data_IF_772727001215
#
_entry.id   IF_772727001215
#
_cell.length_a   1.000
_cell.length_b   1.000
_cell.length_c   1.000
_cell.angle_alpha   90.00
_cell.angle_beta   90.00
_cell.angle_gamma   90.00
#
_symmetry.space_group_name_H-M   'P 1'
#
loop_
_entity.id
_entity.type
_entity.pdbx_description
1 polymer ?
#
# COMPACT_ATOMS: atom_id res chain seq x y z
N UNK A 1 23.05 -10.20 2.05
CA UNK A 1 22.15 -8.77 2.61
C UNK A 1 23.61 -8.24 2.85
N UNK A 2 24.14 -7.99 4.41
CA UNK A 2 25.11 -7.20 4.69
C UNK A 2 26.60 -8.34 5.00
N UNK A 3 27.89 -7.28 5.11
CA UNK A 3 28.81 -8.28 4.91
C UNK A 3 28.85 -8.59 6.36
N UNK A 4 30.14 -8.97 6.89
CA UNK A 4 30.05 -9.28 8.59
C UNK A 4 30.50 -8.13 9.52
N UNK A 5 31.05 -7.15 8.60
CA UNK A 5 31.78 -6.00 9.57
C UNK A 5 30.74 -5.01 9.31
N UNK A 6 29.38 -5.02 8.35
CA UNK A 6 28.34 -4.51 8.45
C UNK A 6 27.61 -4.78 9.35
N UNK A 7 27.03 -6.31 9.55
CA UNK A 7 26.71 -7.09 10.82
C UNK A 7 26.83 -6.63 11.87
N UNK A 8 28.48 -6.38 12.44
CA UNK A 8 29.04 -6.34 13.72
C UNK A 8 28.75 -4.73 13.94
N UNK A 9 28.79 -3.55 12.48
CA UNK A 9 28.52 -2.16 13.36
C UNK A 9 27.04 -1.90 13.39
N UNK A 10 26.13 -2.74 12.62
CA UNK A 10 24.88 -3.09 13.18
C UNK A 10 24.55 -3.25 14.47
N UNK A 11 25.05 -4.18 15.04
CA UNK A 11 25.30 -5.04 16.54
C UNK A 11 25.48 -4.08 17.08
N UNK A 12 26.83 -3.47 16.93
CA UNK A 12 27.74 -3.12 18.42
C UNK A 12 26.70 -1.41 18.23
N UNK A 13 25.92 -1.11 17.18
CA UNK A 13 25.17 0.67 17.35
C UNK A 13 24.30 -0.02 18.42
N UNK A 14 23.34 -1.44 17.77
CA UNK A 14 22.01 -1.46 19.31
C UNK A 14 22.70 -1.59 20.39
N UNK A 15 23.55 -2.59 20.53
CA UNK A 15 24.43 -2.95 21.73
C UNK A 15 24.61 -1.51 22.49
N UNK A 16 25.23 -0.50 21.81
CA UNK A 16 25.48 1.08 22.95
C UNK A 16 24.72 1.89 23.37
N UNK A 17 23.07 1.68 23.14
CA UNK A 17 22.37 2.06 23.25
C UNK A 17 21.71 1.57 24.90
N UNK A 18 21.91 0.49 24.96
CA UNK A 18 21.27 -0.05 26.59
C UNK A 18 22.21 -1.49 27.38
N UNK A 19 23.13 -2.01 26.32
CA UNK A 19 23.77 -2.72 26.33
C UNK A 19 23.09 -4.15 26.26
N UNK A 20 22.09 -4.31 25.47
CA UNK A 20 21.04 -5.66 25.59
C UNK A 20 20.99 -5.44 23.94
N UNK A 21 20.57 -7.52 23.66
CA UNK A 21 19.79 -7.28 22.50
C UNK A 21 18.67 -8.19 22.71
N UNK A 22 17.11 -7.35 22.24
CA UNK A 22 16.22 -7.96 22.64
C UNK A 22 15.22 -8.07 21.48
N UNK A 23 13.76 -8.30 21.50
CA UNK A 23 12.65 -8.03 20.58
C UNK A 23 12.65 -6.66 20.11
N UNK A 24 12.58 -5.30 20.78
CA UNK A 24 12.84 -4.17 20.16
C UNK A 24 13.80 -3.99 19.61
N UNK A 25 14.86 -4.42 19.53
CA UNK A 25 15.92 -4.15 18.78
C UNK A 25 15.93 -4.71 17.06
N UNK A 26 14.82 -5.75 17.31
CA UNK A 26 14.23 -6.59 15.81
C UNK A 26 14.35 -5.19 14.58
N UNK A 27 13.17 -4.30 14.99
CA UNK A 27 12.85 -2.65 14.24
C UNK A 27 13.87 -2.15 14.12
N UNK A 28 14.99 -1.96 15.21
CA UNK A 28 16.14 -0.93 14.81
C UNK A 28 17.31 -1.61 13.94
N UNK A 29 17.23 -2.76 14.13
CA UNK A 29 18.32 -3.81 12.62
C UNK A 29 17.98 -3.39 11.53
N UNK A 30 16.14 -3.78 11.25
CA UNK A 30 15.71 -3.34 10.30
C UNK A 30 15.67 -2.34 9.40
N UNK A 31 15.43 -1.26 10.19
CA UNK A 31 16.13 -0.22 9.76
C UNK A 31 17.34 0.54 9.35
N UNK A 32 18.52 -0.34 10.65
CA UNK A 32 19.79 0.08 9.99
C UNK A 32 20.41 -0.53 8.69
N UNK A 33 19.78 -1.86 8.36
CA UNK A 33 19.85 -2.47 7.62
C UNK A 33 19.51 -2.05 6.07
N UNK A 34 18.20 -1.15 6.18
CA UNK A 34 17.98 -0.44 5.38
C UNK A 34 18.69 0.96 4.69
N UNK A 35 19.04 1.42 5.72
CA UNK A 35 19.81 1.93 5.58
C UNK A 35 21.52 1.67 4.91
N UNK A 36 22.09 1.34 5.52
CA UNK A 36 23.15 0.46 4.75
C UNK A 36 23.22 -0.31 3.29
N UNK A 37 22.20 -0.59 2.25
CA UNK A 37 21.65 -1.31 1.67
C UNK A 37 21.59 -0.43 0.47
N UNK A 38 21.38 0.78 1.29
CA UNK A 38 21.06 2.13 0.34
C UNK A 38 19.78 2.00 -0.02
N UNK A 39 18.70 2.16 0.47
CA UNK A 39 17.56 2.37 0.24
C UNK A 39 17.29 3.87 -0.06
N UNK A 40 17.44 4.40 -1.06
CA UNK A 40 17.58 5.85 -1.61
C UNK A 40 17.83 5.79 -3.41
N UNK A 41 16.85 6.94 -4.20
CA UNK A 41 16.72 6.94 -5.56
C UNK A 41 15.12 6.43 -5.20
N UNK A 42 15.06 5.48 -6.28
CA UNK A 42 13.51 4.52 -6.40
C UNK A 42 12.70 4.24 -5.53
N UNK A 43 13.62 3.23 -4.21
CA UNK A 43 12.68 2.63 -3.44
C UNK A 43 13.19 3.57 -1.85
N UNK A 44 12.09 2.82 -1.32
CA UNK A 44 11.55 3.90 -0.16
C UNK A 44 11.60 3.19 1.21
N UNK A 45 11.86 2.82 2.17
CA UNK A 45 11.59 2.03 3.79
C UNK A 45 10.81 2.92 4.57
N UNK A 46 9.19 2.83 4.26
CA UNK A 46 8.29 2.84 4.95
C UNK A 46 7.94 2.21 5.99
N UNK A 47 7.85 3.22 7.04
CA UNK A 47 7.45 3.11 8.38
C UNK A 47 5.96 3.31 8.66
N UNK A 48 5.20 2.55 9.74
CA UNK A 48 3.95 2.57 9.97
C UNK A 48 3.73 1.86 11.60
N UNK A 49 2.92 2.28 12.15
CA UNK A 49 2.26 2.20 13.62
C UNK A 49 1.18 1.65 13.52
N UNK A 50 0.50 1.19 12.30
CA UNK A 50 -0.90 0.91 12.08
C UNK A 50 -1.29 -0.54 11.19
N UNK A 51 -1.75 -1.51 11.95
CA UNK A 51 -1.73 -2.73 11.49
C UNK A 51 -3.30 -2.72 10.73
N UNK A 52 -3.56 -3.75 10.11
CA UNK A 52 -4.87 -4.04 9.82
C UNK A 52 -6.47 -3.53 10.50
N UNK A 53 -6.00 -3.39 11.58
CA UNK A 53 -7.24 -3.15 12.22
C UNK A 53 -7.50 -1.53 12.56
N UNK A 54 -6.52 -0.99 12.17
CA UNK A 54 -6.83 0.64 11.79
C UNK A 54 -7.85 0.63 9.98
N UNK A 55 -7.72 -0.80 9.21
CA UNK A 55 -8.29 -0.73 7.98
C UNK A 55 -9.97 -0.76 8.43
N UNK A 56 -10.66 -0.02 7.82
CA UNK A 56 -12.47 -0.12 7.53
C UNK A 56 -12.43 -1.08 6.27
N UNK A 57 -13.25 -2.03 6.21
CA UNK A 57 -13.82 -2.94 5.41
C UNK A 57 -12.63 -4.10 4.83
N UNK A 58 -12.43 -4.11 3.92
CA UNK A 58 -11.30 -5.23 3.71
C UNK A 58 -11.75 -6.59 4.01
N UNK A 59 -12.84 -6.66 3.99
CA UNK A 59 -12.97 -8.09 4.72
C UNK A 59 -12.25 -9.61 4.15
N UNK A 60 -12.81 -9.80 3.14
CA UNK A 60 -12.05 -10.78 2.13
C UNK A 60 -10.10 -10.95 2.13
N UNK A 61 -9.73 -9.48 1.64
CA UNK A 61 -8.42 -9.11 1.92
C UNK A 61 -7.81 -9.42 3.45
N UNK A 62 -8.36 -8.74 4.20
CA UNK A 62 -8.06 -9.23 5.70
C UNK A 62 -7.72 -10.74 5.94
N UNK A 63 -8.91 -11.56 5.83
CA UNK A 63 -9.15 -13.15 5.68
C UNK A 63 -8.14 -13.81 5.28
N UNK A 64 -8.15 -12.99 3.56
CA UNK A 64 -6.98 -13.53 2.85
C UNK A 64 -5.36 -13.55 3.56
N UNK A 65 -5.33 -12.35 3.61
CA UNK A 65 -4.05 -11.66 4.36
C UNK A 65 -3.56 -12.41 5.83
N UNK A 66 -4.53 -12.99 6.42
CA UNK A 66 -4.35 -13.59 7.44
C UNK A 66 -3.78 -15.10 7.89
N UNK A 67 -4.58 -15.58 6.10
CA UNK A 67 -4.44 -16.86 6.19
C UNK A 67 -2.78 -17.27 6.14
N UNK A 68 -1.87 -16.20 5.60
CA UNK A 68 -0.54 -16.43 4.93
C UNK A 68 0.42 -15.54 5.31
N UNK A 69 -0.02 -14.94 6.37
CA UNK A 69 1.22 -14.57 7.41
C UNK A 69 1.83 -15.31 7.32
N UNK A 70 1.75 -16.54 8.16
CA UNK A 70 2.61 -18.00 8.19
C UNK A 70 3.62 -18.41 7.21
N UNK A 71 3.49 -17.90 5.98
CA UNK A 71 3.79 -18.68 4.90
C UNK A 71 5.42 -18.37 4.95
N UNK A 72 5.83 -17.69 5.63
CA UNK A 72 7.09 -17.15 5.47
C UNK A 72 8.00 -17.25 6.56
N UNK A 73 7.90 -18.71 7.00
CA UNK A 73 8.52 -19.26 7.90
C UNK A 73 8.97 -20.70 7.54
N UNK A 74 10.04 -21.04 8.19
CA UNK A 74 10.71 -22.21 8.10
C UNK A 74 10.30 -23.52 8.01
N UNK A 75 9.04 -23.44 9.01
CA UNK A 75 7.77 -24.83 9.44
C UNK A 75 6.93 -25.06 8.05
N UNK A 76 6.82 -23.55 7.41
CA UNK A 76 6.15 -23.55 6.58
C UNK A 76 6.17 -24.11 5.01
N UNK A 77 7.48 -23.30 4.81
CA UNK A 77 8.45 -24.32 3.92
C UNK A 77 8.37 -25.71 4.16
N UNK A 78 8.83 -25.97 5.53
CA UNK A 78 9.10 -27.42 5.52
C UNK A 78 7.92 -28.07 5.46
N UNK A 79 6.53 -27.46 5.63
CA UNK A 79 4.97 -28.14 5.35
C UNK A 79 4.67 -28.25 3.41
N UNK A 80 5.57 -27.72 2.97
CA UNK A 80 5.62 -27.58 1.20
C UNK A 80 4.98 -26.32 0.60
N UNK A 81 4.67 -25.35 1.57
CA UNK A 81 4.35 -24.00 1.12
C UNK A 81 5.25 -23.45 0.37
N UNK A 82 5.47 -23.05 -0.52
CA UNK A 82 5.88 -21.51 -1.19
C UNK A 82 5.37 -20.08 -0.66
N UNK A 83 6.41 -19.59 -0.20
CA UNK A 83 6.01 -18.16 0.34
C UNK A 83 4.98 -17.62 -0.61
N UNK A 84 3.96 -16.77 -0.39
CA UNK A 84 3.31 -15.96 -1.15
C UNK A 84 3.67 -14.78 -2.08
N UNK A 85 3.36 -14.74 -2.93
CA UNK A 85 3.79 -14.13 -4.25
C UNK A 85 3.61 -12.48 -4.01
N UNK A 86 2.21 -12.43 -4.07
CA UNK A 86 2.05 -11.12 -3.68
C UNK A 86 -0.09 -11.02 -4.76
N UNK A 87 -0.01 -9.63 -4.29
CA UNK A 87 -1.64 -9.36 -4.81
C UNK A 87 -1.78 -7.61 -5.25
N UNK A 88 -2.54 -7.74 -5.89
CA UNK A 88 -2.61 -6.26 -6.92
C UNK A 88 -3.97 -5.92 -6.22
N UNK A 89 -3.30 -4.48 -5.92
CA UNK A 89 -5.26 -3.58 -5.49
C UNK A 89 -5.30 -3.05 -6.76
N UNK A 90 -6.22 -3.07 -7.02
CA UNK A 90 -7.08 -1.99 -8.09
C UNK A 90 -8.38 -1.75 -8.01
N UNK A 91 -8.70 -0.37 -7.90
CA UNK A 91 -9.79 -0.12 -8.14
C UNK A 91 -10.14 1.58 -7.98
N UNK A 92 -11.27 1.81 -7.20
CA UNK A 92 -11.52 3.46 -6.94
C UNK A 92 -10.63 4.59 -6.43
N UNK A 93 -10.19 5.37 -6.77
CA UNK A 93 -8.86 6.44 -6.30
C UNK A 93 -9.41 6.96 -4.88
N UNK A 94 -8.63 6.75 -3.79
CA UNK A 94 -9.13 7.31 -2.46
C UNK A 94 -9.16 6.35 -1.48
N UNK A 95 -9.28 5.06 -2.12
CA UNK A 95 -10.46 4.09 -1.25
C UNK A 95 -8.88 3.19 -0.58
N UNK A 96 -8.26 3.92 -0.31
CA UNK A 96 -6.85 3.03 0.85
C UNK A 96 -5.88 1.85 0.54
N UNK A 97 -6.16 1.67 -0.71
CA UNK A 97 -5.14 0.33 -1.62
C UNK A 97 -3.47 0.93 -1.05
N UNK A 98 -3.33 1.96 -0.74
CA UNK A 98 -2.09 2.87 -0.28
C UNK A 98 -1.68 1.98 0.94
N UNK A 99 -3.10 2.59 2.16
CA UNK A 99 -3.20 2.36 3.39
C UNK A 99 -2.85 0.75 3.85
N UNK A 100 -3.64 0.21 2.88
CA UNK A 100 -3.81 -1.10 3.42
C UNK A 100 -2.44 -1.72 2.87
N UNK A 101 -1.67 -1.40 2.17
CA UNK A 101 -0.25 -2.21 1.72
C UNK A 101 0.58 -1.47 2.83
N UNK A 102 0.48 -0.56 3.76
CA UNK A 102 0.98 -0.11 4.81
C UNK A 102 1.00 -1.17 6.02
N UNK A 103 -0.59 -1.35 6.11
CA UNK A 103 -0.88 -2.15 7.53
C UNK A 103 -0.53 -3.25 7.46
N UNK A 104 -0.70 -4.42 6.03
CA UNK A 104 -0.02 -5.56 5.96
C UNK A 104 0.89 -5.78 6.37
N UNK A 105 2.24 -4.76 6.13
CA UNK A 105 3.20 -5.18 6.14
C UNK A 105 3.38 -4.89 7.86
N UNK A 106 3.26 -3.83 8.27
CA UNK A 106 2.78 -3.96 9.86
C UNK A 106 2.55 -4.97 10.67
N UNK A 107 1.36 -5.37 10.03
CA UNK A 107 0.31 -7.10 10.97
C UNK A 107 1.58 -8.18 10.72
N UNK A 108 2.36 -8.39 9.86
CA UNK A 108 3.44 -9.13 9.26
C UNK A 108 4.69 -8.98 10.37
N UNK A 109 4.91 -7.88 10.57
CA UNK A 109 5.96 -7.59 11.45
C UNK A 109 7.49 -7.27 10.58
N UNK A 110 6.83 -6.71 9.10
CA UNK A 110 7.88 -7.18 8.11
C UNK A 110 8.78 -5.72 7.63
N UNK A 111 9.41 -5.67 7.11
CA UNK A 111 10.00 -4.06 6.27
C UNK A 111 9.02 -4.31 5.38
N UNK A 112 8.55 -2.47 5.03
CA UNK A 112 7.77 -1.71 3.78
C UNK A 112 8.93 -1.67 3.22
N UNK A 113 9.14 -2.17 1.51
CA UNK A 113 9.85 -1.31 0.66
C UNK A 113 8.77 -0.55 -0.49
N UNK A 114 8.42 0.76 -0.30
CA UNK A 114 8.19 0.87 -1.14
C UNK A 114 8.91 1.61 -2.80
N UNK A 115 8.51 0.78 -4.09
CA UNK A 115 8.69 1.50 -5.04
C UNK A 115 8.00 1.89 -6.04
N UNK A 116 8.12 3.15 -5.95
CA UNK A 116 7.11 4.50 -6.81
C UNK A 116 7.96 4.29 -8.35
N UNK A 117 6.93 3.50 -9.49
CA UNK A 117 6.96 3.21 -10.23
C UNK A 117 6.97 4.33 -11.19
N UNK A 118 6.31 5.59 -10.86
CA UNK A 118 6.65 6.76 -11.59
C UNK A 118 8.19 7.55 -11.45
N UNK A 119 8.80 7.22 -10.05
CA UNK A 119 9.99 7.29 -10.01
C UNK A 119 11.09 7.07 -11.10
N UNK A 120 10.55 5.84 -11.69
CA UNK A 120 11.45 4.62 -12.17
C UNK A 120 11.87 5.36 -13.72
N UNK A 121 11.47 6.48 -14.39
CA UNK A 121 11.62 7.22 -15.84
C UNK A 121 12.27 8.46 -15.27
N UNK A 122 12.31 9.22 -14.56
CA UNK A 122 12.73 10.80 -14.21
C UNK A 122 14.72 11.04 -14.40
N UNK A 123 15.24 9.60 -15.05
CA UNK A 123 16.72 10.05 -14.71
C UNK A 123 17.38 9.05 -16.17
N UNK A 124 17.47 9.65 -17.27
CA UNK A 124 18.42 9.10 -18.25
C UNK A 124 18.23 7.37 -18.77
N UNK A 125 17.69 7.54 -20.63
CA UNK A 125 17.77 6.53 -20.80
C UNK A 125 18.15 5.44 -20.78
N UNK A 126 18.20 4.50 -20.46
CA UNK A 126 19.05 3.40 -19.79
C UNK A 126 19.33 3.10 -18.24
N UNK A 127 18.98 4.13 -17.71
CA UNK A 127 19.01 4.06 -15.93
C UNK A 127 18.04 3.26 -15.52
N UNK A 128 16.58 3.69 -15.81
CA UNK A 128 15.83 3.03 -15.44
C UNK A 128 15.51 1.29 -14.97
N UNK A 129 15.98 0.49 -16.35
CA UNK A 129 16.03 -0.67 -15.92
C UNK A 129 16.89 -1.24 -14.95
N UNK A 130 18.06 -0.49 -14.85
CA UNK A 130 19.19 -0.93 -14.00
C UNK A 130 18.64 -0.55 -12.21
N UNK A 131 17.78 0.52 -12.09
CA UNK A 131 16.98 1.04 -10.78
C UNK A 131 16.15 0.23 -10.43
N UNK A 132 15.36 -0.40 -11.70
CA UNK A 132 14.66 -1.27 -11.09
C UNK A 132 15.34 -2.58 -10.69
N UNK A 133 16.09 -2.88 -11.64
CA UNK A 133 17.10 -4.60 -11.12
C UNK A 133 17.72 -4.69 -9.78
N UNK A 134 18.07 -3.41 -9.62
CA UNK A 134 18.87 -2.61 -7.69
C UNK A 134 17.89 -2.81 -7.02
N UNK A 135 16.71 -2.31 -7.19
CA UNK A 135 15.67 -2.36 -6.21
C UNK A 135 15.20 -3.76 -5.79
N UNK A 136 15.00 -3.79 -6.75
CA UNK A 136 14.08 -5.75 -6.83
C UNK A 136 15.22 -6.32 -6.02
N UNK A 137 16.96 -6.11 -6.20
CA UNK A 137 17.88 -6.85 -5.76
C UNK A 137 18.40 -6.33 -4.11
N UNK A 138 17.26 -5.01 -4.02
CA UNK A 138 17.43 -4.77 -2.47
C UNK A 138 16.18 -5.39 -2.18
N UNK A 139 15.11 -5.43 -2.21
CA UNK A 139 14.18 -5.98 -2.10
C UNK A 139 14.50 -7.41 -1.36
N UNK A 140 14.99 -8.34 -2.13
CA UNK A 140 15.44 -9.98 -2.20
C UNK A 140 16.33 -9.74 -0.56
N UNK A 141 17.59 -9.16 -0.93
CA UNK A 141 18.45 -8.60 0.10
C UNK A 141 17.60 -8.40 1.81
N UNK A 142 16.70 -7.73 1.39
CA UNK A 142 16.21 -7.27 2.89
C UNK A 142 14.57 -8.42 3.40
N UNK A 143 15.06 -9.67 2.57
CA UNK A 143 14.03 -10.62 2.89
C UNK A 143 14.21 -11.05 4.01
N UNK A 144 13.08 -11.50 5.06
CA UNK A 144 11.67 -11.25 4.57
C UNK A 144 10.96 -10.08 4.58
N UNK A 145 10.30 -9.77 3.45
CA UNK A 145 9.61 -8.10 2.80
C UNK A 145 8.83 -7.92 2.50
N UNK A 146 8.23 -6.94 2.67
CA UNK A 146 7.07 -6.25 1.83
C UNK A 146 7.47 -5.49 0.62
N UNK A 147 7.74 -5.61 -0.77
CA UNK A 147 7.75 -4.63 -1.75
C UNK A 147 6.43 -4.26 -2.40
N UNK A 148 6.17 -3.57 -1.56
CA UNK A 148 4.99 -2.22 -2.15
C UNK A 148 5.55 -1.36 -3.62
N UNK A 149 4.77 -1.68 -4.62
CA UNK A 149 4.89 -0.78 -5.96
C UNK A 149 3.18 -0.19 -6.42
N UNK A 150 3.66 1.24 -6.06
CA UNK A 150 2.76 1.92 -6.11
C UNK A 150 2.67 2.67 -7.35
N UNK A 151 1.31 3.04 -7.79
CA UNK A 151 0.63 3.37 -8.80
C UNK A 151 1.71 2.49 -10.20
N UNK A 152 1.68 1.67 -9.99
CA UNK A 152 2.09 0.12 -10.84
C UNK A 152 1.72 1.10 -12.54
N UNK A 153 0.74 1.46 -12.83
CA UNK A 153 0.21 1.85 -14.17
C UNK A 153 0.97 3.21 -14.33
N UNK A 154 1.65 3.82 -13.63
CA UNK A 154 2.78 5.04 -13.87
C UNK A 154 3.84 4.65 -14.68
N UNK A 155 4.14 3.41 -13.97
CA UNK A 155 5.31 2.78 -14.65
C UNK A 155 5.74 1.60 -15.67
N UNK A 156 4.45 1.33 -15.53
CA UNK A 156 4.36 0.00 -16.46
C UNK A 156 3.12 0.09 -17.55
N UNK A 157 2.45 1.25 -17.67
CA UNK A 157 0.92 1.38 -18.42
C UNK A 157 1.29 2.18 -19.67
N UNK A 158 2.50 2.77 -20.37
CA UNK A 158 2.95 3.01 -21.71
C UNK A 158 3.49 2.05 -22.58
N UNK A 159 3.05 0.52 -22.44
CA UNK A 159 3.76 -0.49 -22.72
C UNK A 159 3.16 -1.17 -24.31
N UNK A 160 2.75 -0.15 -25.13
CA UNK A 160 2.65 -0.10 -26.44
C UNK A 160 4.24 -0.47 -27.72
N UNK A 161 3.86 -1.06 -28.63
CA UNK A 161 5.28 -0.97 -30.13
C UNK A 161 5.47 0.84 -30.47
N UNK A 162 4.42 1.08 -30.18
CA UNK A 162 4.02 2.55 -30.20
C UNK A 162 4.37 3.61 -29.72
N UNK A 163 4.46 3.30 -28.64
CA UNK A 163 5.15 4.51 -27.31
C UNK A 163 5.83 4.92 -27.82
N UNK A 164 6.23 6.17 -27.18
CA UNK A 164 6.97 7.26 -27.50
C UNK A 164 8.54 7.01 -26.84
N UNK A 165 8.53 6.22 -25.71
CA UNK A 165 9.45 5.42 -25.32
C UNK A 165 10.35 4.50 -25.50
N UNK A 166 10.35 4.30 -26.85
CA UNK A 166 11.24 3.08 -27.63
C UNK A 166 11.84 1.71 -26.44
N UNK A 167 9.78 1.34 -26.28
CA UNK A 167 9.74 -0.07 -25.28
C UNK A 167 10.59 -0.04 -24.35
N UNK A 168 10.56 1.02 -23.74
CA UNK A 168 11.76 0.90 -22.55
C UNK A 168 10.54 0.68 -21.49
N UNK A 169 9.21 0.88 -21.30
CA UNK A 169 8.54 -0.09 -20.45
C UNK A 169 8.22 -1.44 -20.56
N UNK A 170 7.82 -1.61 -21.70
CA UNK A 170 7.91 -3.47 -21.72
C UNK A 170 9.00 -4.02 -21.31
N UNK A 171 10.10 -3.50 -21.95
CA UNK A 171 11.28 -4.23 -21.10
C UNK A 171 11.32 -3.77 -19.49
N UNK A 172 11.24 -2.99 -18.96
CA UNK A 172 10.88 -3.28 -17.61
C UNK A 172 9.93 -3.72 -16.63
N UNK A 173 8.98 -3.91 -17.73
CA UNK A 173 7.98 -5.33 -17.34
C UNK A 173 7.97 -6.35 -17.26
N UNK A 174 8.82 -6.52 -18.48
CA UNK A 174 9.42 -7.85 -18.75
C UNK A 174 10.67 -8.36 -17.68
N UNK A 175 11.47 -7.30 -16.95
CA UNK A 175 12.33 -7.63 -16.37
C UNK A 175 11.79 -7.81 -14.42
N UNK A 176 10.64 -7.37 -14.41
CA UNK A 176 9.87 -7.33 -12.97
C UNK A 176 8.99 -8.75 -12.93
N UNK A 177 8.45 -9.18 -14.18
CA UNK A 177 7.62 -10.01 -14.33
C UNK A 177 8.32 -11.32 -14.44
N UNK A 178 9.61 -11.57 -15.13
CA UNK A 178 10.72 -12.54 -15.04
C UNK A 178 11.15 -12.44 -13.68
N UNK A 179 11.55 -11.37 -12.86
CA UNK A 179 11.90 -11.90 -11.16
C UNK A 179 10.72 -12.13 -10.35
N UNK A 180 9.67 -12.15 -10.70
CA UNK A 180 8.65 -12.26 -9.89
C UNK A 180 8.25 -13.61 -10.30
N UNK A 181 8.80 -14.27 -11.35
CA UNK A 181 8.62 -15.82 -11.39
C UNK A 181 9.85 -16.33 -10.98
N UNK A 182 11.32 -16.32 -10.57
CA UNK A 182 12.21 -16.73 -10.37
C UNK A 182 13.18 -16.60 -9.09
N UNK A 183 12.82 -15.54 -8.46
CA UNK A 183 13.11 -15.30 -6.91
C UNK A 183 12.47 -15.98 -5.94
N UNK A 184 13.11 -16.65 -4.85
CA UNK A 184 13.06 -17.39 -4.13
C UNK A 184 12.68 -17.39 -2.50
N UNK A 185 13.44 -15.78 -2.75
CA UNK A 185 12.94 -14.99 -1.60
C UNK A 185 11.79 -14.99 -0.73
N UNK A 186 11.87 -14.74 0.67
CA UNK A 186 10.41 -14.43 0.72
C UNK A 186 10.34 -13.23 0.94
N UNK A 187 9.77 -12.47 -0.38
CA UNK A 187 9.49 -11.02 -0.67
C UNK A 187 7.72 -10.92 -1.09
N UNK A 188 7.15 -10.49 -0.02
CA UNK A 188 6.02 -10.44 -1.03
C UNK A 188 5.19 -9.11 -1.54
N UNK A 189 5.28 -9.23 -3.06
CA UNK A 189 4.69 -7.86 -3.82
C UNK A 189 3.09 -7.63 -3.06
N UNK A 190 3.47 -6.53 -3.22
CA UNK A 190 2.00 -5.70 -2.89
C UNK A 190 1.82 -4.39 -4.13
N UNK A 191 1.32 -4.63 -5.32
CA UNK A 191 1.06 -3.52 -6.59
C UNK A 191 -0.02 -3.00 -6.13
N UNK A 192 0.03 -1.72 -6.01
CA UNK A 192 -1.43 -1.13 -6.36
C UNK A 192 -1.35 -0.27 -7.52
N UNK A 193 -3.29 0.18 -7.90
CA UNK A 193 -3.24 0.87 -9.48
C UNK A 193 -4.86 1.58 -9.20
N UNK A 194 -4.99 2.63 -9.86
CA UNK A 194 -5.61 3.31 -9.82
C UNK A 194 -6.60 3.45 -11.04
N UNK A 195 -6.05 2.76 -12.34
CA UNK A 195 -6.20 2.68 -13.60
C UNK A 195 -6.19 1.39 -14.44
N UNK A 196 -6.43 0.22 -13.93
CA UNK A 196 -6.20 -0.93 -14.74
C UNK A 196 -6.38 -1.15 -16.72
N UNK A 197 -6.97 -0.09 -16.75
CA UNK A 197 -7.11 -0.07 -17.92
C UNK A 197 -5.94 0.18 -18.27
N UNK A 198 -4.74 1.31 -18.06
CA UNK A 198 -3.36 1.24 -18.35
C UNK A 198 -2.58 -0.07 -18.23
N UNK A 199 -2.83 -0.90 -17.23
CA UNK A 199 -1.96 -2.21 -17.07
C UNK A 199 -1.98 -3.02 -18.42
N UNK A 200 -0.64 -3.35 -18.56
CA UNK A 200 -0.53 -4.75 -19.76
C UNK A 200 -1.25 -5.90 -19.09
N UNK A 201 -2.09 -6.85 -19.86
CA UNK A 201 -3.08 -7.99 -19.74
C UNK A 201 -1.63 -8.94 -18.99
N UNK A 202 -0.22 -8.80 -19.36
CA UNK A 202 0.64 -9.58 -18.82
C UNK A 202 0.18 -9.68 -17.56
N UNK A 203 0.58 -8.49 -16.72
CA UNK A 203 0.39 -8.33 -15.66
C UNK A 203 -0.77 -8.88 -14.28
N UNK A 204 -2.19 -9.05 -15.23
CA UNK A 204 -3.25 -9.22 -15.00
C UNK A 204 -3.34 -11.08 -15.08
N UNK A 205 -2.79 -11.80 -15.83
CA UNK A 205 -2.82 -13.21 -16.31
C UNK A 205 -2.50 -13.72 -14.42
N UNK A 206 -3.70 -14.94 -14.23
CA UNK A 206 -3.27 -15.59 -13.63
C UNK A 206 -1.72 -16.61 -12.87
N UNK A 207 -1.29 -16.51 -11.92
CA UNK A 207 0.12 -16.84 -11.60
C UNK A 207 1.26 -16.09 -11.29
N UNK A 208 0.93 -14.41 -11.89
CA UNK A 208 1.65 -13.75 -10.98
C UNK A 208 1.58 -13.21 -10.08
N UNK A 209 0.58 -12.67 -9.70
CA UNK A 209 -0.33 -12.64 -8.44
C UNK A 209 -0.60 -13.43 -7.57
N UNK A 210 -0.65 -13.49 -6.36
CA UNK A 210 -2.06 -14.77 -5.94
C UNK A 210 -3.21 -14.39 -6.24
N UNK A 211 -3.64 -13.33 -5.96
CA UNK A 211 -4.56 -12.58 -5.93
C UNK A 211 -5.06 -11.35 -6.74
N UNK A 212 -5.85 -10.73 -7.14
CA UNK A 212 -6.62 -9.51 -7.71
C UNK A 212 -7.46 -9.07 -6.90
N UNK A 213 -7.73 -8.22 -6.15
CA UNK A 213 -8.65 -7.66 -5.50
C UNK A 213 -8.88 -5.59 -6.27
N UNK A 214 -9.91 -6.20 -5.99
CA UNK A 214 -11.18 -5.15 -6.25
C UNK A 214 -11.36 -4.08 -5.14
N UNK A 215 -10.87 -2.84 -5.04
CA UNK A 215 -11.01 -2.01 -3.70
C UNK A 215 -12.75 -0.77 -4.38
N UNK A 216 -13.37 -1.18 -3.92
CA UNK A 216 -14.53 -0.36 -4.37
C UNK A 216 -14.78 1.03 -3.52
N UNK A 217 -15.71 1.83 -3.89
CA UNK A 217 -16.10 2.98 -2.27
C UNK A 217 -16.73 2.40 -1.37
N UNK A 218 -16.31 2.76 -0.28
CA UNK A 218 -16.60 2.46 1.25
C UNK A 218 -18.24 2.42 0.76
N UNK A 219 -18.93 0.97 1.96
CA UNK A 219 -19.91 0.90 2.21
C UNK A 219 -20.62 1.68 3.65
N UNK A 220 -21.65 1.62 3.89
CA UNK A 220 -22.24 2.47 5.23
C UNK A 220 -21.70 2.36 6.48
N UNK A 221 -21.31 1.00 6.51
CA UNK A 221 -20.37 0.27 7.46
C UNK A 221 -18.86 0.44 7.87
N UNK A 222 -18.24 0.73 6.38
CA UNK A 222 -16.98 1.03 6.47
C UNK A 222 -17.17 2.68 6.31
N UNK A 223 -17.68 3.65 5.57
CA UNK A 223 -17.69 4.78 6.39
C UNK A 223 -18.08 4.74 8.01
N UNK A 224 -18.97 4.33 8.67
CA UNK A 224 -18.96 4.97 10.13
C UNK A 224 -17.75 4.30 10.60
N UNK A 225 -17.34 3.14 10.26
CA UNK A 225 -15.80 2.72 10.99
C UNK A 225 -14.51 4.03 10.41
N UNK A 226 -14.34 4.49 9.63
CA UNK A 226 -13.30 5.40 8.77
C UNK A 226 -14.26 6.51 9.81
N UNK A 227 -15.14 7.33 10.08
CA UNK A 227 -15.05 8.49 10.62
C UNK A 227 -14.66 7.91 12.33
N UNK A 228 -15.03 6.98 13.26
CA UNK A 228 -14.26 6.73 14.43
C UNK A 228 -12.69 6.52 14.02
N UNK A 229 -12.33 6.02 13.08
CA UNK A 229 -10.43 5.86 13.22
C UNK A 229 -9.75 7.75 12.58
N UNK A 230 -11.13 7.83 11.83
CA UNK A 230 -10.01 9.47 11.66
C UNK A 230 -10.09 10.68 12.73
N UNK A 231 -11.20 10.01 13.91
CA UNK A 231 -11.72 10.77 15.07
C UNK A 231 -10.75 10.42 15.94
N UNK A 232 -10.66 9.09 15.91
CA UNK A 232 -9.31 8.36 16.98
C UNK A 232 -8.00 9.00 16.25
N UNK A 233 -7.53 8.82 15.54
CA UNK A 233 -6.31 9.26 14.80
C UNK A 233 -5.73 10.69 15.29
N UNK A 234 -7.07 11.58 15.48
CA UNK A 234 -6.66 13.18 16.09
C UNK A 234 -6.86 13.21 17.40
N UNK A 235 -6.73 12.25 18.09
CA UNK A 235 -7.24 12.52 19.63
C UNK A 235 -8.31 12.75 20.02
N UNK A 236 -9.87 12.81 19.31
CA UNK A 236 -10.92 12.66 19.54
C UNK A 236 -11.83 11.76 19.76
N UNK A 237 -12.21 11.95 20.75
CA UNK A 237 -13.44 10.47 21.58
C UNK A 237 -14.70 10.61 20.75
N UNK A 238 -15.01 9.27 20.07
CA UNK A 238 -15.88 9.00 18.79
C UNK A 238 -17.57 8.95 19.47
N UNK A 239 -17.21 9.27 20.83
CA UNK A 239 -18.78 8.95 21.46
C UNK A 239 -19.52 9.93 21.61
N UNK A 240 -18.75 10.94 20.99
CA UNK A 240 -19.30 12.83 21.40
C UNK A 240 -20.00 13.18 19.74
N UNK A 241 -19.59 12.06 18.65
CA UNK A 241 -20.16 12.04 17.38
C UNK A 241 -21.07 10.89 16.68
N UNK A 242 -21.86 11.68 16.24
CA UNK A 242 -22.91 10.82 15.63
C UNK A 242 -22.33 10.09 14.21
N UNK A 243 -21.76 9.04 14.46
CA UNK A 243 -20.54 8.47 13.00
C UNK A 243 -21.62 7.63 12.45
N UNK A 244 -22.80 7.33 12.75
CA UNK A 244 -23.96 6.74 11.78
C UNK A 244 -24.70 7.42 11.14
N UNK A 245 -24.60 9.20 11.36
CA UNK A 245 -25.69 9.75 10.60
C UNK A 245 -24.10 10.57 9.75
N UNK A 246 -23.00 10.71 9.79
CA UNK A 246 -22.19 11.02 9.20
C UNK A 246 -22.11 10.19 8.05
N UNK A 247 -21.44 8.51 8.19
CA UNK A 247 -22.22 7.45 7.34
C UNK A 247 -22.49 7.63 5.95
N UNK A 248 -24.23 7.83 6.75
CA UNK A 248 -25.67 7.88 5.90
C UNK A 248 -25.73 9.30 5.24
N UNK A 249 -24.86 10.24 5.32
CA UNK A 249 -24.85 11.61 4.59
C UNK A 249 -23.52 11.77 3.68
N UNK A 250 -22.29 10.11 3.86
CA UNK A 250 -21.42 10.35 3.15
C UNK A 250 -21.78 9.57 2.01
N UNK A 251 -23.00 9.28 1.37
CA UNK A 251 -23.04 7.87 0.42
C UNK A 251 -21.86 8.30 -0.72
N UNK A 252 -21.21 7.52 -1.66
CA UNK A 252 -20.36 7.73 -3.03
C UNK A 252 -19.17 8.01 -2.37
N UNK A 253 -18.99 8.38 -1.27
CA UNK A 253 -17.27 9.00 -1.18
C UNK A 253 -16.23 8.23 -0.76
N UNK A 254 -15.15 8.17 -1.79
CA UNK A 254 -14.02 7.62 -0.76
C UNK A 254 -13.44 8.32 0.47
N UNK A 255 -12.46 6.51 1.19
CA UNK A 255 -11.57 7.14 2.36
C UNK A 255 -10.99 8.54 2.21
N UNK A 256 -10.55 9.30 1.08
CA UNK A 256 -9.36 10.29 1.31
C UNK A 256 -10.23 11.62 1.53
N UNK A 257 -11.92 11.44 0.57
CA UNK A 257 -12.79 12.56 0.74
C UNK A 257 -13.39 12.62 1.85
N UNK A 258 -13.55 11.54 3.07
CA UNK A 258 -14.27 11.58 4.20
C UNK A 258 -12.82 11.99 5.18
N UNK A 259 -11.37 11.42 4.97
CA UNK A 259 -10.47 11.93 5.70
C UNK A 259 -10.72 13.68 5.64
N UNK A 260 -10.41 14.23 4.41
CA UNK A 260 -10.53 15.53 4.09
C UNK A 260 -11.86 16.28 4.24
N UNK A 261 -12.87 15.95 4.21
CA UNK A 261 -13.86 16.36 5.59
C UNK A 261 -13.86 16.70 6.99
N UNK A 262 -13.13 15.64 6.68
CA UNK A 262 -12.98 15.70 8.63
C UNK A 262 -11.45 17.01 8.80
N UNK A 263 -10.68 16.59 8.51
CA UNK A 263 -9.33 17.78 8.52
C UNK A 263 -10.12 19.14 7.89
N UNK A 264 -10.91 19.64 7.11
CA UNK A 264 -11.95 20.62 6.96
C UNK A 264 -12.64 21.00 7.88
N UNK A 265 -13.79 20.27 8.35
CA UNK A 265 -14.43 20.53 9.82
C UNK A 265 -13.41 21.31 11.16
N UNK A 266 -12.15 20.17 10.99
CA UNK A 266 -11.06 20.57 11.95
C UNK A 266 -10.50 22.19 12.13
N UNK A 267 -10.62 22.75 10.78
CA UNK A 267 -9.82 24.31 10.85
C UNK A 267 -11.35 24.53 10.46
N UNK A 268 -12.38 24.63 10.49
CA UNK A 268 -13.71 25.59 10.63
C UNK A 268 -13.68 25.41 12.21
N UNK A 269 -14.42 24.71 12.43
CA UNK A 269 -13.90 24.59 14.39
C UNK A 269 -13.11 25.50 14.74
N UNK A 270 -11.36 25.05 14.69
CA UNK A 270 -10.41 25.71 15.16
C UNK A 270 -10.88 27.42 15.00
N UNK A 271 -11.62 27.45 13.78
CA UNK A 271 -11.16 29.01 13.29
C UNK A 271 -12.16 29.88 14.26
N UNK A 272 -13.46 28.83 14.29
CA UNK A 272 -14.52 29.53 15.07
C UNK A 272 -14.04 29.59 16.39
N UNK A 273 -12.98 28.76 16.92
CA UNK A 273 -12.90 28.53 18.32
C UNK A 273 -13.68 27.85 19.27
N UNK A 274 -14.14 27.16 18.64
CA UNK A 274 -14.70 26.26 19.07
C UNK A 274 -14.45 24.84 19.10
N UNK A 275 -14.82 23.68 19.67
CA UNK A 275 -14.93 22.15 19.82
C UNK A 275 -15.32 21.74 18.53
N UNK A 276 -14.61 20.62 18.03
CA UNK A 276 -15.41 19.86 16.46
C UNK A 276 -16.77 19.26 17.30
N UNK A 277 -17.61 18.93 16.30
CA UNK A 277 -19.09 18.41 16.16
C UNK A 277 -19.46 17.72 15.20
N UNK A 278 -20.33 16.85 15.24
CA UNK A 278 -20.57 16.01 14.09
C UNK A 278 -21.51 17.24 12.89
N UNK A 279 -21.98 18.60 13.61
CA UNK A 279 -22.58 19.30 12.75
C UNK A 279 -21.48 19.82 12.10
N UNK A 280 -20.06 20.32 12.38
CA UNK A 280 -18.68 20.84 11.26
C UNK A 280 -18.54 19.86 10.01
N UNK A 281 -18.77 18.75 10.70
CA UNK A 281 -18.15 16.94 9.77
C UNK A 281 -19.18 17.20 8.73
N UNK A 282 -20.82 17.11 8.94
CA UNK A 282 -21.92 17.14 8.16
C UNK A 282 -21.76 18.25 7.05
N UNK A 283 -21.66 19.77 7.77
CA UNK A 283 -20.83 20.77 7.15
C UNK A 283 -20.12 20.84 5.83
N UNK A 284 -19.14 19.99 6.00
CA UNK A 284 -18.02 19.69 4.77
C UNK A 284 -18.39 19.17 3.85
N UNK A 285 -19.13 17.68 4.50
CA UNK A 285 -19.52 16.41 3.58
C UNK A 285 -20.41 17.18 2.18
N UNK A 286 -21.83 18.49 3.62
CA UNK A 286 -22.48 18.70 2.57
C UNK A 286 -22.07 19.81 1.11
N UNK A 287 -20.84 20.04 1.26
CA UNK A 287 -20.06 21.06 0.78
C UNK A 287 -19.06 20.50 -0.05
N UNK A 288 -18.79 19.17 -0.47
CA UNK A 288 -17.94 18.55 -0.68
C UNK A 288 -18.44 17.55 -2.10
N UNK A 289 -17.97 18.08 -3.22
CA UNK A 289 -18.22 16.81 -4.43
C UNK A 289 -17.89 15.55 -4.56
N UNK A 290 -18.19 14.49 -4.11
CA UNK A 290 -17.09 13.15 -4.16
C UNK A 290 -17.02 12.99 -5.67
N UNK A 291 -16.07 11.99 -6.10
CA UNK A 291 -15.52 11.47 -7.64
C UNK A 291 -16.75 10.76 -7.67
N UNK A 292 -17.49 10.15 -7.14
CA UNK A 292 -18.52 9.30 -8.04
C UNK A 292 -19.25 10.06 -8.52
N UNK A 293 -19.76 11.66 -7.94
CA UNK A 293 -20.73 12.48 -8.45
C UNK A 293 -20.02 13.18 -9.87
N UNK A 294 -18.49 13.68 -9.55
CA UNK A 294 -17.73 14.32 -10.43
C UNK A 294 -17.37 13.74 -11.86
N UNK A 295 -17.13 12.35 -11.76
CA UNK A 295 -16.97 11.60 -13.18
C UNK A 295 -17.57 9.86 -12.79
N UNK A 296 -18.88 10.05 -12.78
CA UNK A 296 -19.59 8.72 -12.21
C UNK A 296 -19.37 7.78 -13.72
N UNK A 297 -19.38 7.87 -15.22
CA UNK A 297 -18.70 7.53 -16.09
C UNK A 297 -17.78 6.39 -15.71
N UNK A 298 -16.47 7.34 -15.03
CA UNK A 298 -15.18 6.81 -14.86
C UNK A 298 -15.28 5.74 -13.71
N UNK A 299 -15.76 6.22 -12.55
CA UNK A 299 -16.14 4.70 -11.69
C UNK A 299 -17.08 3.86 -12.18
N UNK A 300 -17.85 3.98 -12.50
CA UNK A 300 -18.67 2.62 -13.19
C UNK A 300 -17.93 1.90 -14.07
N UNK A 301 -16.88 2.34 -15.42
CA UNK A 301 -15.66 1.77 -16.06
C UNK A 301 -14.97 0.51 -15.29
N UNK A 302 -14.38 1.19 -13.88
CA UNK A 302 -13.46 0.98 -13.13
C UNK A 302 -14.00 -0.40 -12.54
N UNK A 303 -15.10 -0.21 -12.05
CA UNK A 303 -16.17 -1.17 -11.24
C UNK A 303 -16.98 -2.20 -11.85
N UNK A 304 -16.82 -1.78 -13.18
CA UNK A 304 -17.44 -3.09 -14.11
C UNK A 304 -16.31 -3.78 -14.48
N UNK A 305 -15.14 -3.32 -14.83
CA UNK A 305 -13.74 -4.37 -14.70
C UNK A 305 -13.82 -5.32 -13.60
N UNK A 306 -14.00 -4.42 -12.59
CA UNK A 306 -13.69 -4.78 -11.18
C UNK A 306 -14.68 -6.58 -10.57
N UNK A 307 -15.88 -5.90 -10.86
CA UNK A 307 -17.10 -7.25 -10.95
C UNK A 307 -16.32 -8.78 -12.10
N UNK A 308 -15.50 -8.14 -13.14
CA UNK A 308 -15.27 -9.20 -13.76
C UNK A 308 -14.34 -9.95 -14.02
N UNK A 309 -13.20 -9.29 -13.28
CA UNK A 309 -11.31 -9.52 -13.06
C UNK A 309 -11.42 -9.85 -12.01
N UNK A 310 -11.33 -9.33 -10.58
CA UNK A 310 -10.71 -9.33 -9.60
C UNK A 310 -11.93 -9.86 -8.51
N UNK A 311 -11.61 -10.26 -7.42
CA UNK A 311 -12.09 -10.75 -6.52
C UNK A 311 -12.46 -8.98 -5.41
N UNK A 312 -13.25 -9.13 -4.60
CA UNK A 312 -14.07 -7.56 -3.73
C UNK A 312 -12.82 -8.09 -2.81
N UNK A 313 -12.74 -6.56 -2.35
CA UNK A 313 -11.05 -6.58 -1.31
C UNK A 313 -12.16 -6.94 0.31
#
# INVERSE_FOLDING_TARGET
>A
GLTLEQVDLVLTQILFDDNRLDVADIERAIAEKGRLLSVGGVLALETTTQGLEWVAGFNHLRDWVATRGGAFSPEARAFGLRPARGVLLTGVPGCGKSYVAKAIAHTWGMPLLRLDAGSLYASYIGASERNLREALATAAALSPSVLWIDEIEKGFGSTGPSSSDGGLGYRMLGSLTTWMQEHDEPVFIIATSNDITKLPPELTRQGRFDEIFFVDLPDTLAREHMFRLQLASRGRAHEGFDCAALAATSEGFSGAEIEQSVSNALYAAFADKVELSTEYVTRELAATRPLSEVSPDAVAKIQAWGAAHARPA
#
